data_IF_771681306789
#
_entry.id   IF_771681306789
#
_cell.length_a   1.000
_cell.length_b   1.000
_cell.length_c   1.000
_cell.angle_alpha   90.00
_cell.angle_beta   90.00
_cell.angle_gamma   90.00
#
_symmetry.space_group_name_H-M   'P 1'
#
loop_
_entity.id
_entity.type
_entity.pdbx_description
1 polymer ?
#
# COMPACT_ATOMS: atom_id res chain seq x y z
N UNK A 1 -12.66 3.99 25.25
CA UNK A 1 -11.93 4.93 23.56
C UNK A 1 -11.01 4.26 23.49
N UNK A 2 -10.66 2.86 24.11
CA UNK A 2 -8.82 2.60 24.02
C UNK A 2 -8.98 1.86 22.66
N UNK A 3 -9.68 1.29 21.77
CA UNK A 3 -9.95 0.63 20.98
C UNK A 3 -9.53 0.88 19.21
N UNK A 4 -9.68 2.46 19.15
CA UNK A 4 -9.68 3.18 18.35
C UNK A 4 -8.39 3.83 17.83
N UNK A 5 -7.76 4.22 18.78
CA UNK A 5 -6.40 4.78 19.04
C UNK A 5 -5.15 3.41 18.90
N UNK A 6 -5.74 2.22 19.43
CA UNK A 6 -4.68 1.03 19.15
C UNK A 6 -4.88 0.81 17.87
N UNK A 7 -6.15 0.58 17.40
CA UNK A 7 -5.85 0.42 15.44
C UNK A 7 -5.45 1.20 14.65
N UNK A 8 -5.10 2.78 15.23
CA UNK A 8 -4.49 3.68 14.62
C UNK A 8 -3.30 3.50 14.64
N UNK A 9 -2.81 3.61 15.52
CA UNK A 9 -0.98 3.00 15.78
C UNK A 9 -0.95 1.71 15.06
N UNK A 10 -1.69 0.95 15.47
CA UNK A 10 -1.36 -0.93 14.62
C UNK A 10 -1.19 0.08 13.03
N UNK A 11 -2.10 0.39 12.40
CA UNK A 11 -2.14 0.34 11.05
C UNK A 11 -0.83 1.93 10.93
N UNK A 12 -0.67 2.94 11.55
CA UNK A 12 0.65 3.70 11.49
C UNK A 12 1.75 2.64 11.06
N UNK A 13 2.46 1.90 12.30
CA UNK A 13 3.32 0.74 11.82
C UNK A 13 3.06 -0.08 10.92
N UNK A 14 1.91 -0.67 10.58
CA UNK A 14 2.05 -1.20 9.36
C UNK A 14 2.31 -0.44 8.06
N UNK A 15 2.07 0.70 8.25
CA UNK A 15 2.36 2.05 6.69
C UNK A 15 4.07 2.25 6.49
N UNK A 16 4.86 2.26 8.41
CA UNK A 16 5.76 2.28 7.98
C UNK A 16 6.37 1.24 7.49
N UNK A 17 6.07 -0.69 8.25
CA UNK A 17 6.79 -1.52 7.64
C UNK A 17 6.53 -1.23 6.20
N UNK A 18 5.26 -1.25 5.71
CA UNK A 18 5.27 -1.46 4.18
C UNK A 18 5.75 -0.05 3.27
N UNK A 19 5.80 0.92 3.64
CA UNK A 19 7.02 1.67 3.20
C UNK A 19 8.27 1.09 2.57
N UNK A 20 8.96 0.42 4.03
CA UNK A 20 10.33 -0.15 4.09
C UNK A 20 10.14 -0.94 3.34
N UNK A 21 9.25 -1.92 3.20
CA UNK A 21 9.31 -3.19 1.62
C UNK A 21 9.45 -2.66 0.79
N UNK A 22 8.58 -1.41 -0.08
CA UNK A 22 8.71 -1.14 -1.16
C UNK A 22 10.24 0.10 -1.24
N UNK A 23 10.78 0.33 -0.25
CA UNK A 23 12.00 1.35 -0.35
C UNK A 23 13.07 0.71 -0.22
N UNK A 24 13.03 -0.88 0.14
CA UNK A 24 14.25 -1.70 0.73
C UNK A 24 15.62 -1.56 0.44
N UNK A 25 15.55 -1.65 -0.83
CA UNK A 25 16.51 -1.04 -1.91
C UNK A 25 17.54 0.27 -1.83
N UNK A 26 16.64 1.01 -1.53
CA UNK A 26 17.06 2.48 -1.36
C UNK A 26 16.94 3.24 0.30
N UNK A 27 16.01 3.90 0.59
CA UNK A 27 15.88 4.46 1.56
C UNK A 27 15.36 3.78 2.44
N UNK A 28 14.18 2.57 2.23
CA UNK A 28 13.37 1.59 3.22
C UNK A 28 14.03 0.96 4.25
N UNK A 29 15.24 0.76 4.49
CA UNK A 29 15.54 -0.30 5.58
C UNK A 29 15.65 0.52 6.89
N UNK A 30 16.05 1.84 6.99
CA UNK A 30 15.40 2.45 8.32
C UNK A 30 13.85 2.64 8.33
N UNK A 31 13.32 2.82 8.02
CA UNK A 31 11.83 2.62 7.69
C UNK A 31 11.31 1.13 8.08
N UNK A 32 11.83 -0.03 7.82
CA UNK A 32 11.72 -1.00 8.41
C UNK A 32 11.98 -1.44 9.54
N UNK A 33 13.25 -0.68 9.97
CA UNK A 33 13.74 -1.32 11.38
C UNK A 33 12.63 -0.55 12.63
N UNK A 34 12.52 1.10 12.19
CA UNK A 34 11.81 1.53 12.68
C UNK A 34 10.07 0.86 13.03
N UNK A 35 9.52 0.68 12.20
CA UNK A 35 8.42 -0.33 11.78
C UNK A 35 8.57 -1.57 12.72
N UNK A 36 9.48 -2.01 12.90
CA UNK A 36 9.29 -3.42 13.51
C UNK A 36 9.78 -2.68 15.06
N UNK A 37 10.48 -1.83 15.33
CA UNK A 37 10.85 -1.33 16.87
C UNK A 37 9.35 -1.12 17.33
N UNK A 38 8.42 -0.25 16.30
CA UNK A 38 7.28 -0.04 16.97
C UNK A 38 6.27 -1.44 17.22
N UNK A 39 6.64 -2.23 16.26
CA UNK A 39 5.66 -3.17 16.15
C UNK A 39 5.81 -3.53 17.90
N UNK A 40 7.28 -4.08 17.79
CA UNK A 40 7.90 -5.02 19.37
C UNK A 40 6.96 -3.21 20.88
N UNK A 41 6.96 -2.52 20.08
CA UNK A 41 6.52 -1.89 21.66
C UNK A 41 5.22 -2.32 21.52
N UNK A 42 4.54 -1.79 20.73
CA UNK A 42 2.86 -2.03 20.61
C UNK A 42 2.91 -3.73 21.37
N UNK A 43 3.37 -4.72 21.09
CA UNK A 43 2.96 -6.35 21.22
C UNK A 43 3.43 -6.22 23.36
N UNK A 44 4.23 -4.71 24.03
CA UNK A 44 4.18 -4.65 24.94
C UNK A 44 3.32 -4.19 26.04
N UNK A 45 2.54 -3.04 24.98
CA UNK A 45 1.35 -2.84 25.81
C UNK A 45 -0.25 -3.92 25.80
N UNK A 46 -0.54 -3.69 27.34
CA UNK A 46 -2.01 -3.97 26.87
C UNK A 46 -2.98 -3.61 26.08
N UNK A 47 -3.62 -4.40 25.06
CA UNK A 47 -4.36 -3.80 24.16
C UNK A 47 -4.56 -4.24 22.98
N UNK A 48 -4.40 -5.48 22.56
CA UNK A 48 -3.92 -6.09 21.39
C UNK A 48 -5.03 -6.05 20.39
N UNK A 49 -6.42 -5.53 21.14
CA UNK A 49 -7.44 -5.35 20.17
C UNK A 49 -7.60 -4.91 18.83
N UNK A 50 -6.49 -3.90 18.56
CA UNK A 50 -6.06 -3.41 17.13
C UNK A 50 -5.03 -3.97 16.53
N UNK A 51 -4.83 -5.15 16.39
CA UNK A 51 -3.69 -5.22 15.71
C UNK A 51 -4.16 -6.40 14.45
N UNK A 52 -5.04 -6.54 13.69
CA UNK A 52 -5.66 -6.25 12.19
C UNK A 52 -5.72 -4.93 11.67
N UNK A 53 -5.34 -3.89 12.04
CA UNK A 53 -4.49 -2.34 11.59
C UNK A 53 -3.15 -2.71 10.92
N UNK A 54 -2.52 -3.79 11.41
CA UNK A 54 -1.33 -4.15 11.15
C UNK A 54 -1.13 -4.39 9.37
N UNK A 55 -2.33 -5.42 9.09
CA UNK A 55 -2.23 -5.69 8.06
C UNK A 55 -3.07 -4.52 6.66
N UNK A 56 -3.86 -3.88 7.52
CA UNK A 56 -3.82 -2.58 6.71
C UNK A 56 -3.11 -1.74 6.39
N UNK A 57 -2.11 -1.50 7.08
CA UNK A 57 -1.45 -0.62 6.84
C UNK A 57 -0.41 -1.18 6.00
N UNK A 58 0.58 -2.23 6.54
CA UNK A 58 1.31 -3.50 5.52
C UNK A 58 0.88 -3.23 3.76
N UNK A 59 -0.40 -3.57 3.70
CA UNK A 59 -1.07 -3.77 2.80
C UNK A 59 -1.26 -2.37 1.78
N UNK A 60 -2.61 -1.19 2.61
CA UNK A 60 -3.08 -0.35 2.04
C UNK A 60 -1.89 0.77 1.35
N UNK A 61 -0.94 1.34 2.19
CA UNK A 61 0.28 2.19 1.66
C UNK A 61 0.95 1.82 0.13
N UNK A 62 1.04 0.69 0.57
CA UNK A 62 1.66 0.20 -0.71
C UNK A 62 0.95 -0.19 -2.18
N UNK A 63 -0.57 -0.48 -1.77
CA UNK A 63 -1.49 -0.49 -2.66
C UNK A 63 -1.68 0.81 -3.27
N UNK A 64 -1.70 2.02 -2.74
CA UNK A 64 -1.84 3.07 -2.71
C UNK A 64 -0.81 3.39 -4.04
N UNK A 65 0.79 3.42 -3.44
CA UNK A 65 1.58 3.79 -4.58
C UNK A 65 1.59 2.67 -5.30
N UNK A 66 1.43 1.41 -5.51
CA UNK A 66 1.04 0.86 -6.77
C UNK A 66 0.02 1.48 -7.75
N UNK A 67 -1.04 1.61 -7.60
CA UNK A 67 -2.25 2.35 -7.61
C UNK A 67 -1.99 3.55 -8.48
N UNK A 68 -0.83 4.02 -7.42
CA UNK A 68 -0.65 5.68 -8.29
C UNK A 68 0.34 5.34 -9.36
N UNK A 69 0.90 4.12 -9.90
CA UNK A 69 1.58 4.17 -11.21
C UNK A 69 0.95 3.53 -12.11
N UNK A 70 -0.24 2.45 -11.85
CA UNK A 70 -1.00 1.90 -12.67
C UNK A 70 -1.91 3.17 -13.25
N UNK A 71 -2.22 4.28 -12.38
CA UNK A 71 -3.16 5.48 -13.19
C UNK A 71 -1.74 5.85 -13.77
N UNK A 72 -1.37 6.07 -13.60
CA UNK A 72 -0.18 6.88 -14.53
C UNK A 72 0.23 5.97 -15.68
N UNK A 73 0.60 4.83 -15.74
CA UNK A 73 0.74 4.27 -17.08
C UNK A 73 -0.62 3.75 -17.47
N UNK A 74 -1.54 4.19 -17.54
CA UNK A 74 -2.85 4.52 -18.06
C UNK A 74 -3.28 5.30 -18.37
N UNK A 75 -2.83 6.78 -18.59
CA UNK A 75 -2.97 8.26 -18.74
C UNK A 75 -1.97 7.89 -19.74
N UNK A 76 -0.65 7.30 -19.69
CA UNK A 76 0.44 6.88 -20.47
C UNK A 76 -0.10 6.81 -22.29
N UNK A 77 -0.97 5.35 -21.37
CA UNK A 77 -1.39 4.69 -22.57
C UNK A 77 -2.27 4.98 -23.24
N UNK A 78 -3.21 6.16 -22.55
CA UNK A 78 -4.22 7.16 -23.47
C UNK A 78 -3.55 8.24 -24.17
N UNK A 79 -2.30 8.44 -23.80
CA UNK A 79 -1.88 9.41 -24.65
C UNK A 79 -1.34 9.56 -25.83
N UNK A 80 -1.41 9.80 -27.19
CA UNK A 80 -1.44 9.35 -28.66
C UNK A 80 -0.11 9.73 -29.11
N UNK A 81 0.72 10.61 -27.86
CA UNK A 81 1.95 10.75 -28.48
C UNK A 81 3.38 10.01 -27.74
N UNK A 82 2.50 8.66 -26.70
CA UNK A 82 3.44 7.73 -26.38
C UNK A 82 3.74 6.18 -27.37
N UNK A 83 2.64 6.47 -28.36
CA UNK A 83 3.18 5.18 -29.21
C UNK A 83 4.41 5.05 -29.80
N UNK A 84 4.39 3.60 -30.75
CA UNK A 84 6.08 3.54 -31.07
C UNK A 84 6.19 4.69 -32.60
N UNK A 85 7.31 5.32 -32.66
CA UNK A 85 6.82 6.11 -33.85
C UNK A 85 6.78 5.31 -34.69
N UNK A 86 5.99 4.55 -36.30
CA UNK A 86 6.03 4.11 -37.06
C UNK A 86 7.13 4.64 -38.29
N UNK A 87 7.93 3.45 -39.02
CA UNK A 87 8.88 3.80 -39.50
C UNK A 87 8.61 5.12 -40.79
N UNK A 88 9.00 5.93 -40.44
CA UNK A 88 9.11 7.55 -41.27
C UNK A 88 8.36 8.37 -40.58
N UNK A 89 8.04 8.12 -39.31
CA UNK A 89 7.43 9.19 -38.50
C UNK A 89 8.56 10.78 -38.51
N UNK A 90 8.22 11.78 -38.22
CA UNK A 90 8.74 13.07 -37.67
C UNK A 90 9.05 12.28 -36.07
N UNK A 91 10.46 12.38 -35.63
CA UNK A 91 10.36 12.59 -34.19
C UNK A 91 9.89 13.45 -33.35
N UNK A 92 9.12 12.47 -32.51
CA UNK A 92 8.53 12.84 -31.49
C UNK A 92 8.38 14.20 -30.60
N UNK A 93 7.99 15.53 -30.57
CA UNK A 93 8.40 16.55 -29.58
C UNK A 93 8.93 15.65 -27.95
N UNK A 94 9.87 16.03 -27.42
CA UNK A 94 10.09 15.66 -26.56
C UNK A 94 9.25 15.85 -25.58
N UNK A 95 9.38 14.21 -24.32
CA UNK A 95 8.20 14.51 -23.83
C UNK A 95 7.78 15.69 -23.02
N UNK A 96 6.51 15.62 -22.93
CA UNK A 96 6.27 16.70 -21.80
C UNK A 96 6.01 16.29 -20.38
N UNK A 97 5.69 16.82 -19.33
CA UNK A 97 5.37 16.44 -18.23
C UNK A 97 4.94 15.15 -17.65
N UNK A 98 4.08 14.93 -18.40
CA UNK A 98 3.70 13.36 -18.42
C UNK A 98 5.05 12.37 -19.50
N UNK A 99 5.56 11.52 -19.17
CA UNK A 99 6.70 10.77 -19.54
C UNK A 99 6.09 9.52 -19.90
N UNK A 100 6.21 9.33 -21.15
CA UNK A 100 5.52 7.65 -21.43
C UNK A 100 6.33 6.67 -20.57
N UNK A 101 5.39 6.36 -18.89
CA UNK A 101 5.55 5.52 -18.39
C UNK A 101 5.57 3.91 -18.57
N UNK A 102 6.20 3.05 -19.00
CA UNK A 102 5.85 1.73 -19.13
C UNK A 102 5.91 1.40 -17.89
N UNK A 103 4.30 1.13 -17.63
CA UNK A 103 4.11 -0.11 -16.30
C UNK A 103 4.74 -1.37 -16.36
N UNK A 104 5.88 -1.72 -15.49
CA UNK A 104 5.93 -3.76 -16.01
C UNK A 104 4.88 -4.21 -15.18
N UNK A 105 4.52 -5.58 -15.92
CA UNK A 105 3.77 -6.56 -15.60
C UNK A 105 3.67 -6.67 -13.90
N UNK A 106 4.95 -6.90 -13.11
CA UNK A 106 5.26 -7.05 -12.33
C UNK A 106 4.32 -6.11 -10.88
N UNK A 107 3.97 -4.76 -11.65
CA UNK A 107 3.44 -3.95 -10.37
C UNK A 107 1.63 -4.14 -10.30
N UNK A 108 1.07 -5.34 -11.45
CA UNK A 108 0.03 -5.45 -11.39
C UNK A 108 -0.18 -6.98 -9.87
N UNK A 109 0.68 -7.60 -10.31
CA UNK A 109 1.03 -8.43 -8.99
C UNK A 109 1.29 -7.85 -7.71
N UNK A 110 1.84 -7.02 -7.51
CA UNK A 110 2.42 -6.11 -6.47
C UNK A 110 1.11 -5.66 -5.89
N UNK A 111 0.33 -4.83 -6.68
CA UNK A 111 -1.00 -4.17 -6.07
C UNK A 111 -1.86 -4.95 -6.01
N UNK A 112 -2.18 -6.31 -6.95
CA UNK A 112 -3.10 -7.19 -6.40
C UNK A 112 -2.82 -8.08 -5.13
N UNK A 113 -1.53 -8.22 -4.76
CA UNK A 113 -0.73 -8.80 -3.65
C UNK A 113 -1.05 -8.04 -2.36
N UNK A 114 -0.73 -6.87 -2.60
CA UNK A 114 -1.04 -5.76 -1.12
C UNK A 114 -2.29 -5.58 -0.74
N UNK A 115 -3.14 -5.24 -1.55
CA UNK A 115 -4.37 -4.98 -1.57
C UNK A 115 -4.97 -6.33 -0.96
N UNK A 116 -4.84 -7.60 -1.58
CA UNK A 116 -5.49 -8.66 -0.43
C UNK A 116 -5.46 -8.98 0.51
N UNK A 117 -3.63 -8.38 1.38
CA UNK A 117 -2.90 -8.09 2.46
C UNK A 117 -3.88 -6.88 3.36
N UNK A 118 -4.53 -5.98 2.82
CA UNK A 118 -4.81 -4.77 3.40
C UNK A 118 -6.13 -5.34 3.68
N UNK A 119 -7.25 -5.96 2.65
CA UNK A 119 -8.39 -6.44 2.29
C UNK A 119 -8.78 -7.83 3.67
N UNK A 120 -7.86 -8.43 3.65
CA UNK A 120 -7.93 -9.43 4.89
C UNK A 120 -7.70 -9.37 6.12
N UNK A 121 -7.07 -7.62 6.30
CA UNK A 121 -6.78 -7.11 7.74
C UNK A 121 -8.43 -6.69 7.73
N UNK A 122 -8.96 -5.77 6.75
CA UNK A 122 -10.19 -5.29 7.38
C UNK A 122 -11.08 -6.10 7.71
N UNK A 123 -11.57 -7.35 6.84
CA UNK A 123 -12.35 -8.44 7.05
C UNK A 123 -12.01 -8.76 8.66
N UNK A 124 -10.77 -9.29 8.77
CA UNK A 124 -10.42 -9.84 10.02
C UNK A 124 -11.20 -8.58 11.32
N UNK A 125 -11.04 -7.31 11.23
CA UNK A 125 -10.90 -6.30 12.25
C UNK A 125 -12.63 -6.33 11.94
N UNK A 126 -13.39 -6.43 10.98
CA UNK A 126 -14.97 -6.49 11.09
C UNK A 126 -15.02 -7.79 11.90
N UNK A 127 -14.31 -9.16 11.56
CA UNK A 127 -15.26 -10.57 12.24
C UNK A 127 -14.90 -10.18 13.94
N UNK A 128 -13.93 -9.29 14.06
CA UNK A 128 -13.57 -9.13 15.31
C UNK A 128 -14.35 -7.83 16.47
N UNK A 129 -15.24 -7.71 15.52
CA UNK A 129 -16.15 -6.70 16.15
C UNK A 129 -17.79 -7.22 16.25
N UNK A 130 -17.98 -8.03 15.25
CA UNK A 130 -19.43 -9.13 14.91
C UNK A 130 -18.73 -9.86 16.07
N UNK A 131 -17.91 -10.62 16.52
CA UNK A 131 -17.72 -11.31 18.02
C UNK A 131 -17.67 -10.36 19.41
N UNK A 132 -17.46 -9.23 19.34
CA UNK A 132 -17.36 -8.58 20.50
C UNK A 132 -18.77 -7.66 20.79
N UNK A 133 -19.74 -7.93 19.92
CA UNK A 133 -21.57 -7.60 20.18
C UNK A 133 -22.30 -8.88 20.69
N UNK A 134 -22.19 -9.11 22.00
CA UNK A 134 -22.92 -10.39 22.32
C UNK A 134 -24.24 -9.71 21.97
N UNK A 135 -25.50 -10.52 21.13
CA UNK A 135 -26.59 -10.48 21.28
C UNK A 135 -27.45 -9.99 22.32
N UNK A 136 -27.95 -9.10 22.50
CA UNK A 136 -28.67 -8.36 23.59
C UNK A 136 -30.03 -9.76 23.46
N UNK A 137 -30.11 -10.76 24.09
CA UNK A 137 -31.67 -11.49 23.48
C UNK A 137 -31.64 -11.45 25.24
#
# INVERSE_FOLDING_TARGET
MGSRAGALYWMATGAVIGFGLIGLMTIGFPFLVAGLVMALVGLWRPGRGGAWGLLVGIGGLPALVFLSHLVRGLLAALNPYCGEPGPGAPMPPPPGPVGCAFVPGSYYVMFAIFTAVALAGVAMGLLMRARSCPSAT
#
